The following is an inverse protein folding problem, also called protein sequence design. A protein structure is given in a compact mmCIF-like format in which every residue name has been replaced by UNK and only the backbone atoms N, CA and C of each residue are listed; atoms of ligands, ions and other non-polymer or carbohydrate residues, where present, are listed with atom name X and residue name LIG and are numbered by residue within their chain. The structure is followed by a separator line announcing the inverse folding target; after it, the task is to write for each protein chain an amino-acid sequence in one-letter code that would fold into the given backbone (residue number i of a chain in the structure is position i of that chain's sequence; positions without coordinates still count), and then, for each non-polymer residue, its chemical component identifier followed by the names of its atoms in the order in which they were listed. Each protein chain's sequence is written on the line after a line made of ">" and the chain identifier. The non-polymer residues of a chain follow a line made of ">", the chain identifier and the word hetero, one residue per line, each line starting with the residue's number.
data_IF_280351501773
#
_entry.id   IF_280351501773
#
_cell.length_a   1.000
_cell.length_b   1.000
_cell.length_c   1.000
_cell.angle_alpha   90.00
_cell.angle_beta   90.00
_cell.angle_gamma   90.00
#
_symmetry.space_group_name_H-M   'P 1'
#
loop_
_entity.id
_entity.type
_entity.pdbx_description
1 polymer ?
#
# COMPACT_ATOMS: atom_id res chain seq x y z
N UNK A 1 -6.83 -1.54 23.03
CA UNK A 1 -7.10 -1.13 21.99
C UNK A 1 -6.34 -0.63 20.88
N UNK A 2 -6.44 -0.93 20.19
CA UNK A 2 -5.64 -0.37 18.92
C UNK A 2 -6.19 0.84 18.43
N UNK A 3 -5.15 1.99 18.16
CA UNK A 3 -5.84 2.81 17.16
C UNK A 3 -5.02 2.92 15.76
N UNK A 4 -6.34 3.35 14.91
CA UNK A 4 -5.85 2.68 13.09
C UNK A 4 -4.96 4.41 13.25
N UNK A 5 -3.55 4.24 12.83
CA UNK A 5 -2.60 5.27 12.48
C UNK A 5 -2.52 6.11 11.09
N UNK A 6 -3.22 6.83 11.26
CA UNK A 6 -2.84 8.05 10.33
C UNK A 6 -1.39 8.42 11.22
N UNK A 7 -1.23 9.61 10.24
CA UNK A 7 0.42 10.83 11.14
C UNK A 7 -0.30 11.34 11.93
N UNK A 8 -1.87 11.99 12.18
CA UNK A 8 -2.13 12.76 13.31
C UNK A 8 -2.25 11.84 14.52
N UNK A 9 -3.10 10.61 14.47
CA UNK A 9 -3.47 9.67 15.46
C UNK A 9 -2.08 9.51 16.03
N UNK A 10 -1.33 8.58 15.31
CA UNK A 10 0.07 8.21 15.84
C UNK A 10 1.43 9.62 16.40
N UNK A 11 0.76 9.94 16.24
CA UNK A 11 1.46 11.75 16.58
C UNK A 11 0.72 11.74 17.98
N UNK A 12 -0.19 11.97 17.84
CA UNK A 12 -1.05 11.96 19.33
C UNK A 12 -0.87 10.79 20.48
N UNK A 13 -0.92 9.51 19.82
CA UNK A 13 -0.63 8.54 20.69
C UNK A 13 0.78 8.69 21.85
N UNK A 14 1.70 8.89 20.29
CA UNK A 14 3.48 8.88 20.95
C UNK A 14 3.30 10.17 21.97
N UNK A 15 3.26 11.06 21.53
CA UNK A 15 2.48 12.39 23.06
C UNK A 15 1.82 11.96 24.48
N UNK A 16 0.70 11.28 24.18
CA UNK A 16 0.14 10.95 25.35
C UNK A 16 0.66 9.76 25.97
N UNK A 17 1.61 8.35 25.40
CA UNK A 17 1.23 7.33 26.03
C UNK A 17 2.64 7.33 26.30
N UNK A 18 3.24 6.52 27.16
CA UNK A 18 4.58 5.66 27.93
C UNK A 18 5.11 4.65 27.97
N UNK A 19 6.39 4.43 28.28
CA UNK A 19 6.42 2.89 28.47
C UNK A 19 6.09 1.95 29.24
N UNK A 20 5.58 0.36 28.71
CA UNK A 20 5.07 -0.67 29.56
C UNK A 20 3.19 0.15 29.78
N UNK A 21 3.08 1.40 29.01
CA UNK A 21 1.26 1.63 29.26
C UNK A 21 0.88 -0.19 28.38
N UNK A 22 -0.46 -0.23 28.82
CA UNK A 22 -1.41 -1.03 28.06
C UNK A 22 -1.60 -0.84 26.41
N UNK A 23 -1.70 -0.01 26.00
CA UNK A 23 -1.92 0.72 24.58
C UNK A 23 -0.47 0.46 23.59
N UNK A 24 -1.34 -0.14 22.20
CA UNK A 24 -0.18 -0.46 21.31
C UNK A 24 -0.88 0.19 20.22
N UNK A 25 -0.53 0.63 18.79
CA UNK A 25 -0.43 1.67 17.76
C UNK A 25 -0.36 0.34 16.80
N UNK A 26 -1.22 0.41 15.70
CA UNK A 26 -1.36 -0.32 14.53
C UNK A 26 -0.94 0.87 13.38
N UNK A 27 -0.03 0.51 12.85
CA UNK A 27 0.64 1.67 11.46
C UNK A 27 1.23 0.79 10.58
N UNK A 28 0.71 1.18 9.04
CA UNK A 28 0.96 0.97 8.05
C UNK A 28 2.66 1.53 7.69
N UNK A 29 3.35 0.71 7.50
CA UNK A 29 4.83 1.06 6.98
C UNK A 29 4.97 2.12 6.24
N UNK A 30 4.11 2.33 5.06
CA UNK A 30 4.27 3.47 4.29
C UNK A 30 4.47 4.46 4.97
N UNK A 31 3.97 4.83 6.38
CA UNK A 31 3.99 6.19 7.27
C UNK A 31 5.20 6.52 7.47
N UNK A 32 5.91 5.79 7.84
CA UNK A 32 7.21 5.84 8.81
C UNK A 32 8.41 6.04 7.11
N UNK A 33 7.83 5.35 6.23
CA UNK A 33 8.63 5.44 4.67
C UNK A 33 8.37 6.66 3.90
N UNK A 34 7.53 6.49 3.34
CA UNK A 34 6.84 7.26 2.25
C UNK A 34 6.39 8.79 2.47
N UNK A 35 5.45 8.57 3.70
CA UNK A 35 5.28 9.88 4.79
C UNK A 35 6.47 10.71 5.04
N UNK A 36 7.04 10.18 5.29
CA UNK A 36 8.39 10.55 6.58
C UNK A 36 9.27 11.76 5.14
N UNK A 37 9.19 10.92 3.93
CA UNK A 37 10.03 11.66 2.79
C UNK A 37 9.26 12.46 2.03
N UNK A 38 7.60 12.36 2.07
CA UNK A 38 7.31 13.24 1.02
C UNK A 38 6.10 14.28 1.68
N UNK A 39 6.18 14.12 3.29
CA UNK A 39 5.39 15.28 3.57
C UNK A 39 6.19 15.35 5.29
N UNK A 40 7.06 15.34 5.69
CA UNK A 40 7.73 15.54 6.85
C UNK A 40 7.38 16.36 7.75
N UNK A 41 7.01 17.38 7.81
CA UNK A 41 6.01 18.35 8.41
C UNK A 41 5.10 17.93 9.30
N UNK A 42 4.22 16.57 8.89
CA UNK A 42 3.21 16.21 9.90
C UNK A 42 3.67 14.33 11.03
N UNK A 43 5.29 14.28 10.47
CA UNK A 43 5.48 13.40 11.45
C UNK A 43 6.27 14.33 12.86
N UNK A 44 6.02 13.77 14.40
CA UNK A 44 6.31 14.29 14.65
C UNK A 44 6.81 12.95 15.79
N UNK A 45 7.22 11.84 15.09
CA UNK A 45 8.00 10.72 15.89
C UNK A 45 8.50 9.82 14.73
N UNK A 46 9.52 8.93 15.10
CA UNK A 46 10.28 8.00 13.69
C UNK A 46 10.30 6.78 14.57
N UNK A 47 10.65 5.68 14.12
CA UNK A 47 10.90 4.58 14.06
C UNK A 47 11.66 4.66 16.11
N UNK A 48 12.34 5.58 16.16
CA UNK A 48 13.45 5.26 17.68
C UNK A 48 12.15 5.62 18.55
N UNK A 49 10.80 6.32 18.44
CA UNK A 49 10.01 6.05 19.27
C UNK A 49 8.92 4.96 19.68
N UNK A 50 9.07 4.28 18.68
CA UNK A 50 8.76 2.96 19.14
C UNK A 50 9.84 1.39 19.35
N UNK A 51 9.25 0.48 20.12
CA UNK A 51 9.70 -1.08 20.02
C UNK A 51 8.42 -1.99 19.21
N UNK A 52 8.75 -2.58 18.15
CA UNK A 52 8.15 -3.27 17.89
C UNK A 52 7.89 -4.66 17.86
N UNK A 53 6.56 -5.04 17.75
CA UNK A 53 5.62 -6.15 18.45
C UNK A 53 5.79 -7.66 17.21
N UNK A 54 4.65 -7.09 16.51
CA UNK A 54 4.77 -7.91 15.45
C UNK A 54 4.25 -7.17 14.09
N UNK A 55 4.64 -7.94 13.03
CA UNK A 55 3.99 -7.80 11.76
C UNK A 55 2.43 -8.79 11.37
N UNK A 56 1.39 -8.06 11.19
CA UNK A 56 0.59 -8.69 11.60
C UNK A 56 0.41 -9.42 10.04
N UNK A 57 -0.02 -8.34 8.84
CA UNK A 57 0.06 -8.95 7.39
C UNK A 57 0.98 -7.78 6.67
N UNK A 58 1.10 -8.43 5.37
CA UNK A 58 1.79 -7.75 4.19
C UNK A 58 0.82 -7.77 3.22
N UNK A 59 0.65 -6.19 2.68
CA UNK A 59 -0.06 -6.43 1.59
C UNK A 59 0.72 -5.68 0.32
N UNK A 60 0.08 -6.20 -0.68
CA UNK A 60 0.88 -5.95 -2.06
C UNK A 60 -0.14 -4.93 -3.09
N UNK A 61 0.28 -4.01 -3.52
CA UNK A 61 -0.24 -2.90 -4.35
C UNK A 61 -0.62 -3.65 -5.59
N UNK A 62 -1.23 -2.94 -6.59
CA UNK A 62 -1.34 -3.51 -7.52
C UNK A 62 -1.75 -2.55 -8.71
N UNK A 63 -1.48 -2.39 -9.79
CA UNK A 63 -2.12 -1.63 -10.87
C UNK A 63 -2.84 -2.29 -11.57
N UNK A 64 -4.08 -1.62 -11.93
CA UNK A 64 -5.55 -1.82 -12.78
C UNK A 64 -5.60 -0.91 -13.91
N UNK A 65 -6.25 -1.42 -14.69
CA UNK A 65 -6.51 -1.09 -15.87
C UNK A 65 -8.05 -1.18 -15.93
N UNK A 66 -8.28 0.06 -16.70
CA UNK A 66 -9.70 -0.36 -17.56
C UNK A 66 -9.81 -1.47 -18.16
N UNK A 67 -10.64 -2.42 -18.23
CA UNK A 67 -10.66 -3.89 -18.88
C UNK A 67 -11.34 -3.96 -20.43
N UNK A 68 -11.59 -2.31 -20.48
CA UNK A 68 -11.47 -2.02 -22.16
C UNK A 68 -9.93 -1.86 -22.77
N UNK A 69 -9.51 -1.65 -22.01
CA UNK A 69 -7.99 -0.96 -22.47
C UNK A 69 -7.60 -2.54 -23.19
N UNK A 70 -7.63 -3.70 -22.77
CA UNK A 70 -7.36 -4.89 -22.65
C UNK A 70 -5.66 -5.35 -22.22
N UNK A 71 -5.27 -4.34 -21.44
CA UNK A 71 -3.84 -4.17 -20.67
C UNK A 71 -3.55 -5.27 -19.52
N UNK A 72 -2.32 -6.24 -19.49
CA UNK A 72 -2.96 -6.85 -18.36
C UNK A 72 -1.32 -7.81 -17.93
N UNK A 73 -0.30 -6.72 -19.03
CA UNK A 73 1.21 -6.80 -18.46
C UNK A 73 1.66 -5.62 -18.64
N UNK A 74 3.13 -5.54 -17.93
CA UNK A 74 4.22 -4.68 -18.44
C UNK A 74 4.41 -4.43 -19.48
N UNK A 75 4.52 -5.30 -20.67
CA UNK A 75 5.00 -5.09 -21.85
C UNK A 75 3.93 -4.51 -22.63
N UNK A 76 2.20 -4.71 -22.45
CA UNK A 76 1.68 -4.25 -23.37
C UNK A 76 1.00 -2.45 -22.54
N UNK A 77 1.41 -2.36 -21.31
CA UNK A 77 1.37 -0.94 -20.55
C UNK A 77 2.32 -0.65 -21.79
N UNK A 78 3.95 -0.59 -21.59
CA UNK A 78 4.72 -0.44 -22.04
C UNK A 78 4.11 0.06 -24.04
N UNK A 79 3.52 -0.90 -24.31
CA UNK A 79 3.56 -0.53 -25.57
C UNK A 79 2.04 0.63 -26.05
N UNK A 80 1.08 0.34 -25.05
CA UNK A 80 0.33 1.71 -24.72
C UNK A 80 0.69 3.21 -24.88
N UNK A 81 1.40 3.63 -23.60
CA UNK A 81 2.32 4.64 -23.67
C UNK A 81 2.65 4.89 -24.75
N UNK A 82 3.93 3.88 -25.22
CA UNK A 82 5.11 4.61 -26.61
C UNK A 82 4.25 4.89 -27.52
N UNK A 83 2.59 4.74 -27.13
CA UNK A 83 1.80 5.30 -28.52
C UNK A 83 1.73 6.90 -28.26
N UNK A 84 2.61 7.93 -27.20
CA UNK A 84 2.71 8.70 -26.92
C UNK A 84 0.92 9.15 -25.96
N UNK A 85 0.04 7.63 -26.00
CA UNK A 85 -1.11 8.10 -24.57
C UNK A 85 -0.97 8.44 -23.59
N UNK A 86 -1.97 9.53 -22.98
CA UNK A 86 -2.19 10.83 -21.84
C UNK A 86 -3.19 9.85 -21.14
N UNK A 87 -2.23 9.45 -19.68
CA UNK A 87 -3.07 8.57 -18.95
C UNK A 87 -3.51 9.15 -17.70
N UNK A 88 -4.89 9.02 -17.01
CA UNK A 88 -5.21 9.17 -15.80
C UNK A 88 -4.86 8.37 -14.78
N UNK A 89 -4.62 8.24 -13.64
CA UNK A 89 -4.55 7.04 -12.75
C UNK A 89 -5.37 7.41 -11.27
N UNK A 90 -6.03 6.66 -10.98
CA UNK A 90 -6.69 6.89 -9.93
C UNK A 90 -6.21 6.54 -8.30
N UNK A 91 -5.97 7.20 -7.80
CA UNK A 91 -5.35 6.62 -6.13
C UNK A 91 -6.09 6.90 -4.74
N UNK A 92 -6.18 7.10 -3.33
CA UNK A 92 -6.30 6.86 -2.79
C UNK A 92 -5.70 8.25 -2.13
N UNK A 93 -6.20 9.71 -2.34
CA UNK A 93 -5.67 10.64 -2.09
C UNK A 93 -4.51 11.19 -3.15
N UNK A 94 -3.82 12.42 -2.73
CA UNK A 94 -2.57 12.68 -3.70
C UNK A 94 -1.72 12.23 -3.44
N UNK A 95 -1.19 12.55 -2.25
CA UNK A 95 0.31 12.09 -1.39
C UNK A 95 0.32 10.50 -0.88
N UNK A 96 -0.51 9.81 -0.88
CA UNK A 96 -0.24 8.17 -0.23
C UNK A 96 0.69 7.36 -1.12
N UNK A 97 0.47 6.40 -0.58
CA UNK A 97 1.71 5.10 -1.14
C UNK A 97 1.34 4.51 -2.89
N UNK A 98 0.09 5.14 -2.76
CA UNK A 98 -0.53 4.55 -4.67
C UNK A 98 -0.05 5.48 -5.19
N UNK A 99 -0.49 6.68 -5.05
CA UNK A 99 0.04 7.77 -5.58
C UNK A 99 1.79 8.13 -6.14
N UNK A 100 2.81 7.38 -4.72
CA UNK A 100 3.90 7.19 -4.81
C UNK A 100 4.64 6.48 -5.88
N UNK A 101 3.53 5.56 -5.80
CA UNK A 101 3.85 4.05 -6.39
C UNK A 101 4.03 4.29 -8.09
N UNK A 102 2.73 4.75 -7.79
CA UNK A 102 1.95 5.16 -9.69
C UNK A 102 3.20 6.11 -10.28
N UNK A 103 3.65 7.49 -9.28
CA UNK A 103 4.34 7.83 -9.80
C UNK A 103 6.06 7.55 -10.09
N UNK A 104 6.24 6.93 -9.26
CA UNK A 104 7.64 6.28 -9.59
C UNK A 104 7.96 4.77 -10.33
N UNK A 105 6.99 4.32 -11.07
CA UNK A 105 6.88 3.05 -11.96
C UNK A 105 6.53 3.80 -13.29
N UNK A 106 6.02 4.85 -13.33
CA UNK A 106 5.84 5.55 -14.84
C UNK A 106 7.22 6.55 -14.83
N UNK A 107 7.37 7.49 -13.45
CA UNK A 107 8.82 7.86 -14.15
C UNK A 107 10.19 7.12 -14.14
N UNK A 108 10.43 5.75 -13.69
CA UNK A 108 11.22 4.96 -14.12
C UNK A 108 11.18 4.56 -15.53
N UNK A 109 9.96 3.69 -16.28
CA UNK A 109 9.90 3.73 -17.49
C UNK A 109 9.85 4.86 -18.27
N UNK A 110 10.23 6.16 -17.65
CA UNK A 110 10.54 7.57 -18.46
C UNK A 110 9.22 8.54 -19.40
N UNK A 111 7.95 7.49 -18.80
CA UNK A 111 6.15 8.23 -18.76
C UNK A 111 6.27 9.26 -18.38
N UNK A 112 7.01 9.97 -17.28
CA UNK A 112 6.18 10.82 -16.24
C UNK A 112 5.86 11.75 -16.40
N UNK A 113 5.69 12.23 -17.72
CA UNK A 113 4.64 13.54 -18.51
C UNK A 113 3.52 13.16 -18.82
N UNK A 114 3.24 11.99 -18.84
CA UNK A 114 2.10 11.32 -19.73
C UNK A 114 1.08 11.08 -18.59
N UNK A 115 1.50 10.93 -17.22
CA UNK A 115 0.27 10.34 -16.62
C UNK A 115 -0.45 11.76 -15.92
N UNK A 116 -1.42 11.56 -15.24
CA UNK A 116 -1.99 12.32 -14.52
C UNK A 116 -2.13 11.77 -13.65
N UNK A 117 -2.10 11.78 -12.05
CA UNK A 117 -3.08 11.52 -10.98
C UNK A 117 -4.56 12.51 -10.46
N UNK A 118 -5.06 11.07 -10.17
CA UNK A 118 -6.75 11.57 -10.05
C UNK A 118 -6.71 11.38 -8.56
N UNK A 119 -7.01 11.87 -7.55
CA UNK A 119 -7.00 11.61 -6.13
C UNK A 119 -8.19 11.53 -5.79
N UNK A 120 -9.09 10.21 -5.10
CA UNK A 120 -10.53 10.04 -4.73
C UNK A 120 -10.28 10.12 -3.18
N UNK A 121 -11.47 10.34 -2.48
CA UNK A 121 -11.89 10.20 -1.05
C UNK A 121 -11.75 8.99 -0.54
N UNK A 122 -11.68 7.74 -1.21
CA UNK A 122 -11.11 6.42 -1.04
C UNK A 122 -10.40 5.35 -1.76
N UNK A 123 -10.15 4.25 -1.48
CA UNK A 123 -9.91 3.58 -2.17
C UNK A 123 -10.65 2.75 -3.70
N UNK A 124 -11.76 2.42 -2.22
CA UNK A 124 -13.41 2.05 -3.37
C UNK A 124 -13.65 2.65 -4.78
N UNK A 125 -13.62 4.14 -3.93
CA UNK A 125 -14.16 5.59 -5.08
C UNK A 125 -12.72 5.15 -6.63
N UNK A 126 -11.71 5.26 -5.95
CA UNK A 126 -10.58 4.79 -7.13
C UNK A 126 -11.09 3.15 -8.11
N UNK A 127 -11.28 2.65 -7.24
CA UNK A 127 -11.37 1.43 -7.86
C UNK A 127 -12.78 1.40 -8.85
N UNK A 128 -13.72 2.01 -8.67
CA UNK A 128 -14.79 2.46 -9.35
C UNK A 128 -14.80 3.04 -10.16
N UNK A 129 -13.85 4.84 -10.05
CA UNK A 129 -13.64 5.31 -11.25
C UNK A 129 -13.26 5.21 -12.41
N UNK A 130 -12.11 3.26 -12.64
CA UNK A 130 -11.64 2.97 -13.17
C UNK A 130 -12.26 2.46 -13.89
N UNK A 131 -13.30 1.30 -13.13
CA UNK A 131 -14.13 0.41 -13.70
C UNK A 131 -15.32 1.24 -14.65
N UNK A 132 -15.75 2.61 -14.08
CA UNK A 132 -16.67 3.01 -14.99
C UNK A 132 -15.63 3.88 -16.37
N UNK A 133 -14.57 3.73 -16.39
CA UNK A 133 -13.71 3.76 -17.28
C UNK A 133 -13.77 5.98 -17.25
N UNK A 134 -13.87 6.56 -16.20
CA UNK A 134 -13.55 7.74 -15.86
C UNK A 134 -12.39 7.90 -15.67
N UNK A 135 -11.25 6.80 -15.57
CA UNK A 135 -9.96 6.82 -15.57
C UNK A 135 -9.36 5.71 -15.95
N UNK A 136 -7.96 5.73 -16.96
CA UNK A 136 -7.86 4.81 -17.21
C UNK A 136 -7.13 3.46 -16.41
N UNK A 137 -6.25 3.84 -15.16
CA UNK A 137 -5.64 2.68 -14.14
C UNK A 137 -6.17 2.97 -12.85
N UNK A 138 -6.17 2.64 -11.74
CA UNK A 138 -5.61 2.26 -10.67
C UNK A 138 -4.37 2.10 -10.19
N UNK A 139 -4.40 2.59 -9.05
CA UNK A 139 -3.37 1.78 -8.01
C UNK A 139 -3.91 1.62 -6.82
N UNK A 140 -4.29 0.29 -6.28
CA UNK A 140 -4.89 0.33 -5.11
C UNK A 140 -4.22 -0.98 -4.52
N UNK A 141 -4.64 -1.31 -3.16
CA UNK A 141 -4.38 -2.45 -2.77
C UNK A 141 -4.94 -3.90 -3.09
N UNK A 142 -4.75 -5.07 -3.10
CA UNK A 142 -5.45 -6.22 -4.14
C UNK A 142 -6.64 -6.79 -3.45
N UNK A 143 -6.73 -6.51 -1.88
CA UNK A 143 -8.29 -6.78 -0.94
C UNK A 143 -9.12 -5.49 -1.52
N UNK A 144 -8.91 -4.13 -2.19
CA UNK A 144 -9.30 -3.02 -2.49
C UNK A 144 -10.39 -3.11 -3.78
N UNK A 145 -9.53 -3.86 -4.81
CA UNK A 145 -9.70 -4.09 -6.05
C UNK A 145 -10.54 -5.39 -6.59
N UNK A 146 -10.43 -6.14 -5.44
CA UNK A 146 -10.91 -7.73 -5.38
C UNK A 146 -12.06 -7.84 -6.25
N UNK A 147 -13.26 -6.92 -5.65
CA UNK A 147 -14.54 -7.18 -6.37
C UNK A 147 -14.90 -6.91 -7.40
N UNK A 148 -14.06 -5.37 -8.17
CA UNK A 148 -14.33 -4.87 -8.96
C UNK A 148 -13.19 -6.10 -10.36
N UNK A 149 -12.21 -6.55 -9.71
CA UNK A 149 -11.49 -7.66 -10.70
C UNK A 149 -12.44 -8.82 -11.02
N UNK A 150 -13.00 -8.72 -10.27
CA UNK A 150 -14.37 -10.40 -9.86
C UNK A 150 -15.60 -10.01 -11.11
N UNK A 151 -16.08 -8.55 -11.10
CA UNK A 151 -16.87 -8.51 -11.86
C UNK A 151 -16.61 -7.98 -13.30
N UNK A 152 -15.45 -8.24 -13.61
CA UNK A 152 -14.63 -8.25 -14.78
C UNK A 152 -14.88 -6.51 -15.25
N UNK A 153 -14.86 -5.46 -14.14
CA UNK A 153 -14.62 -3.92 -14.50
C UNK A 153 -13.15 -3.52 -14.59
N UNK A 154 -12.32 -4.52 -14.65
CA UNK A 154 -10.93 -3.93 -14.59
C UNK A 154 -9.89 -5.38 -14.59
N UNK A 155 -8.76 -5.16 -15.47
CA UNK A 155 -7.96 -6.22 -15.96
C UNK A 155 -6.96 -5.83 -14.80
N UNK A 156 -5.57 -6.74 -14.28
CA UNK A 156 -4.80 -6.45 -13.06
C UNK A 156 -3.83 -6.46 -14.31
N UNK A 157 -2.81 -5.52 -14.07
CA UNK A 157 -1.50 -4.97 -15.14
C UNK A 157 -0.72 -5.35 -14.53
N UNK A 158 -0.22 -5.13 -13.32
CA UNK A 158 0.93 -5.47 -12.16
C UNK A 158 1.08 -5.54 -10.74
N UNK A 159 1.41 -6.22 -10.32
CA UNK A 159 1.38 -5.94 -8.72
C UNK A 159 3.02 -5.08 -8.77
N UNK A 160 2.71 -4.17 -7.35
CA UNK A 160 4.39 -3.79 -6.81
C UNK A 160 5.09 -4.33 -6.09
N UNK A 161 5.28 -5.49 -6.51
CA UNK A 161 6.60 -6.62 -5.47
C UNK A 161 7.56 -6.58 -6.45
N UNK A 162 8.65 -7.63 -5.08
CA UNK A 162 9.79 -7.95 -6.24
C UNK A 162 9.72 -9.43 -7.00
N UNK A 163 8.59 -10.50 -6.86
CA UNK A 163 8.34 -11.30 -7.35
C UNK A 163 6.84 -11.14 -7.91
N UNK A 164 6.28 -12.37 -8.29
CA UNK A 164 5.16 -12.25 -9.56
C UNK A 164 4.05 -13.06 -7.87
N UNK A 165 3.11 -12.43 -7.98
CA UNK A 165 2.23 -12.90 -6.54
C UNK A 165 1.76 -14.22 -7.17
N UNK A 166 2.38 -15.38 -6.35
CA UNK A 166 2.08 -16.34 -5.91
C UNK A 166 1.08 -17.46 -5.76
N UNK A 167 -0.20 -16.66 -4.63
CA UNK A 167 -0.77 -17.46 -4.66
C UNK A 167 -2.63 -16.58 -4.45
N UNK A 168 -3.59 -16.44 -4.51
CA UNK A 168 -5.06 -16.05 -4.35
C UNK A 168 -5.57 -15.60 -5.51
N UNK A 169 -6.39 -15.03 -5.79
CA UNK A 169 -6.97 -14.31 -6.74
C UNK A 169 -6.03 -13.56 -8.19
N UNK A 170 -4.95 -12.99 -7.67
CA UNK A 170 -4.00 -12.71 -8.64
C UNK A 170 -2.94 -13.59 -8.46
N UNK A 171 -2.89 -14.71 -8.37
CA UNK A 171 -2.11 -15.49 -9.04
C UNK A 171 -1.22 -15.46 -10.47
N UNK A 172 -0.17 -15.22 -10.34
CA UNK A 172 0.72 -14.74 -11.37
C UNK A 172 0.41 -13.95 -12.26
N UNK A 173 0.13 -12.63 -11.04
CA UNK A 173 0.02 -11.17 -11.63
C UNK A 173 1.62 -10.97 -11.14
N UNK A 174 2.47 -10.13 -12.60
CA UNK A 174 3.92 -10.28 -12.71
C UNK A 174 4.31 -8.94 -11.07
N UNK A 175 5.46 -9.24 -11.27
CA UNK A 175 6.25 -8.47 -9.83
C UNK A 175 6.56 -7.42 -10.72
N UNK A 176 6.33 -5.73 -10.57
CA UNK A 176 7.46 -5.02 -11.52
C UNK A 176 8.94 -4.82 -11.08
N UNK A 177 9.41 -5.15 -9.73
CA UNK A 177 10.58 -5.56 -9.32
C UNK A 177 11.40 -6.96 -10.36
N UNK A 178 11.44 -7.62 -11.18
CA UNK A 178 12.01 -8.45 -11.97
C UNK A 178 12.21 -7.53 -12.81
N UNK A 179 11.43 -5.90 -13.40
CA UNK A 179 11.97 -5.63 -14.58
C UNK A 179 12.82 -4.57 -14.09
N UNK A 180 13.67 -4.56 -12.69
CA UNK A 180 14.13 -3.25 -12.18
C UNK A 180 13.61 -2.64 -11.51
N UNK A 181 12.17 -2.14 -11.61
CA UNK A 181 11.40 -1.18 -11.39
C UNK A 181 11.27 -0.84 -9.84
N UNK A 182 10.70 0.23 -9.43
CA UNK A 182 10.44 0.04 -7.91
C UNK A 182 8.78 -0.36 -7.09
N UNK A 183 9.24 -0.89 -6.17
CA UNK A 183 7.92 -1.30 -5.16
C UNK A 183 8.17 -1.16 -4.07
N UNK A 184 6.90 -1.28 -3.03
CA UNK A 184 6.91 -1.52 -2.02
C UNK A 184 6.09 -2.48 -1.49
N UNK A 185 5.83 -3.14 -0.26
CA UNK A 185 4.97 -3.99 -0.17
C UNK A 185 4.93 -2.76 1.47
N UNK A 186 3.26 -2.78 1.69
CA UNK A 186 2.93 -2.26 2.87
C UNK A 186 2.73 -3.26 4.13
N UNK A 187 3.51 -3.23 5.19
CA UNK A 187 3.73 -3.91 5.99
C UNK A 187 2.57 -3.64 7.26
N UNK A 188 1.52 -4.09 8.06
CA UNK A 188 1.24 -3.55 9.10
C UNK A 188 1.64 -3.81 10.15
N UNK A 189 2.06 -3.18 11.09
CA UNK A 189 2.50 -3.11 12.19
C UNK A 189 2.07 -2.91 13.65
N UNK A 190 2.36 -3.51 14.36
CA UNK A 190 1.81 -3.15 15.39
C UNK A 190 3.12 -2.93 16.83
N UNK A 191 2.90 -1.54 17.44
CA UNK A 191 4.09 -1.10 17.85
C UNK A 191 4.09 -0.73 19.36
N UNK A 192 4.84 -0.81 19.67
CA UNK A 192 4.89 -0.15 21.60
C UNK A 192 5.88 1.05 21.82
N UNK A 193 5.19 1.31 22.59
CA UNK A 193 6.46 2.73 23.13
C UNK A 193 7.95 2.14 23.22
N UNK A 194 8.77 3.45 22.80
CA UNK A 194 10.00 3.25 23.30
C UNK A 194 10.45 3.01 24.44
N UNK A 195 11.36 2.16 24.98
CA UNK A 195 11.10 1.22 26.66
C UNK A 195 10.66 0.78 27.36
N UNK A 196 9.53 0.08 26.12
CA UNK A 196 8.47 -0.86 26.93
C UNK A 196 9.59 -2.20 27.41
N UNK A 197 9.22 -2.72 28.56
CA UNK A 197 9.70 -4.14 28.97
C UNK A 197 9.59 -4.87 28.00
N UNK A 198 11.08 -5.83 27.41
CA UNK A 198 11.35 -6.86 26.92
C UNK A 198 10.86 -7.86 26.84
N UNK A 199 10.29 -8.32 28.22
CA UNK A 199 9.40 -9.23 28.68
C UNK A 199 7.90 -9.08 27.86
N UNK A 200 7.92 -8.08 28.27
CA UNK A 200 6.13 -7.37 27.76
C UNK A 200 5.66 -7.88 26.18
N UNK A 201 7.41 -7.12 25.43
CA UNK A 201 7.05 -7.30 23.90
C UNK A 201 7.40 -8.73 23.69
N UNK A 202 7.83 -9.34 24.26
CA UNK A 202 8.11 -10.71 24.15
C UNK A 202 7.17 -11.84 24.07
N UNK A 203 5.98 -11.49 25.23
CA UNK A 203 4.87 -12.40 25.35
C UNK A 203 3.82 -11.65 24.76
N UNK A 204 3.66 -10.33 24.22
CA UNK A 204 2.91 -9.81 23.08
C UNK A 204 2.84 -10.37 21.79
N UNK A 205 4.41 -10.48 21.45
CA UNK A 205 4.85 -11.40 20.24
C UNK A 205 4.49 -12.67 20.34
N UNK A 206 4.48 -13.54 21.67
CA UNK A 206 3.69 -15.23 21.09
C UNK A 206 2.62 -15.01 21.50
N UNK A 207 1.90 -13.64 21.81
CA UNK A 207 0.15 -14.03 21.55
C UNK A 207 -0.11 -13.72 20.20
N UNK A 208 0.52 -12.95 19.53
CA UNK A 208 0.19 -12.40 18.03
C UNK A 208 0.63 -13.76 17.16
N UNK A 209 1.98 -14.20 17.72
CA UNK A 209 2.28 -15.40 16.64
C UNK A 209 1.11 -16.28 16.74
N UNK A 210 0.29 -16.88 17.86
CA UNK A 210 -0.65 -17.56 18.30
C UNK A 210 -1.68 -17.57 17.42
N UNK A 211 -2.22 -16.06 17.73
CA UNK A 211 -3.38 -15.79 16.84
C UNK A 211 -3.06 -15.71 15.09
N UNK A 212 -2.02 -15.63 14.63
CA UNK A 212 -1.63 -15.83 13.46
C UNK A 212 -1.49 -16.84 13.14
N UNK A 213 -1.43 -18.08 13.82
CA UNK A 213 -1.41 -19.65 13.69
C UNK A 213 -2.02 -20.01 13.58
N UNK A 214 -3.87 -19.28 14.14
CA UNK A 214 -5.05 -20.33 14.29
C UNK A 214 -5.75 -19.57 12.73
N UNK A 215 -6.04 -20.58 12.16
CA UNK A 215 -6.91 -20.53 11.00
C UNK A 215 -8.38 -20.51 10.73
N UNK A 216 -9.21 -20.07 12.44
CA UNK A 216 -10.04 -19.95 12.31
C UNK A 216 -10.32 -18.44 12.56
N UNK A 217 -9.47 -17.26 12.41
CA UNK A 217 -9.45 -16.00 12.89
C UNK A 217 -9.16 -14.98 11.13
#
# INVERSE_FOLDING_TARGET
>A
DAVKGDAATVNSWVAETKANDSELVFAGEGLFSITSILDPAKMQFSYDDFEFVENLYSSVFVMSADAKLGITSIDELKSYMDQGNQISIATNGATGSEAFLAAALFGSMGYGDQIKIVAYSSAAEAAQAVAKGETNFAVSHQSQILETYQQNGVSIVCAFDGEDIADGPFAGVEGVGKYGYPYFRNRCLILARKGTDAKKIAALKELYDKILADQSV
#
